data_IF_557238946814
#
_entry.id   IF_557238946814
#
_cell.length_a   1.000
_cell.length_b   1.000
_cell.length_c   1.000
_cell.angle_alpha   90.00
_cell.angle_beta   90.00
_cell.angle_gamma   90.00
#
_symmetry.space_group_name_H-M   'P 1'
#
loop_
_entity.id
_entity.type
_entity.pdbx_description
1 polymer ?
#
# COMPACT_ATOMS: atom_id res chain seq x y z
N UNK A 1 20.49 -11.47 3.79
CA UNK A 1 19.57 -10.56 3.30
C UNK A 1 17.96 -10.86 3.35
N UNK A 2 17.57 -10.10 3.39
CA UNK A 2 16.15 -10.10 3.98
C UNK A 2 15.27 -10.30 2.48
N UNK A 3 14.35 -11.48 2.68
CA UNK A 3 13.47 -11.48 1.27
C UNK A 3 12.47 -10.10 0.81
N UNK A 4 11.77 -10.45 0.23
CA UNK A 4 10.33 -9.28 0.01
C UNK A 4 9.70 -9.17 1.58
N UNK A 5 9.50 -8.17 1.13
CA UNK A 5 8.37 -7.78 2.49
C UNK A 5 7.02 -6.54 1.89
N UNK A 6 5.98 -7.52 2.48
CA UNK A 6 4.58 -7.23 2.39
C UNK A 6 4.54 -6.03 3.10
N UNK A 7 4.42 -4.57 3.17
CA UNK A 7 4.37 -3.45 3.73
C UNK A 7 2.77 -2.84 3.92
N UNK A 8 1.98 -2.72 2.53
CA UNK A 8 1.07 -2.30 2.40
C UNK A 8 -0.25 -3.17 1.30
N UNK A 9 -0.84 -3.01 1.89
CA UNK A 9 -2.43 -3.92 0.80
C UNK A 9 -3.54 -2.39 -0.04
N UNK A 10 -4.35 -3.14 -0.65
CA UNK A 10 -5.24 -2.34 -1.13
C UNK A 10 -6.33 -2.30 -0.62
N UNK A 11 -7.05 -1.26 -0.32
CA UNK A 11 -8.20 -1.47 0.37
C UNK A 11 -9.15 -2.20 0.09
N UNK A 12 -10.15 -3.08 1.51
CA UNK A 12 -11.06 -3.93 1.73
C UNK A 12 -10.62 -4.95 0.31
N UNK A 13 -9.10 -5.31 0.39
CA UNK A 13 -8.56 -6.70 -0.12
C UNK A 13 -8.06 -7.57 1.42
N UNK A 14 -8.58 -9.24 0.62
CA UNK A 14 -8.05 -9.86 1.68
C UNK A 14 -6.95 -10.67 1.43
N UNK A 15 -5.68 -10.86 2.48
CA UNK A 15 -4.26 -10.59 2.07
C UNK A 15 -4.36 -12.30 1.90
N UNK A 16 -4.79 -13.01 2.29
CA UNK A 16 -5.09 -14.32 2.29
C UNK A 16 -5.09 -15.07 0.61
N UNK A 17 -6.80 -14.93 0.54
CA UNK A 17 -7.15 -15.02 -0.76
C UNK A 17 -6.77 -14.20 -2.12
N UNK A 18 -6.35 -12.73 -2.08
CA UNK A 18 -6.22 -12.23 -2.98
C UNK A 18 -4.66 -12.07 -3.33
N UNK A 19 -3.53 -12.11 -2.16
CA UNK A 19 -2.34 -11.56 -2.25
C UNK A 19 -1.53 -13.47 -2.55
N UNK A 20 -1.63 -13.95 -1.09
CA UNK A 20 -0.67 -14.92 -0.47
C UNK A 20 -1.23 -15.96 -1.31
N UNK A 21 -2.16 -16.38 -1.40
CA UNK A 21 -2.31 -17.70 -2.30
C UNK A 21 -2.06 -17.53 -4.01
N UNK A 22 -2.10 -16.53 -4.22
CA UNK A 22 -1.46 -16.46 -5.69
C UNK A 22 -0.09 -15.76 -6.19
N UNK A 23 0.77 -16.39 -4.84
CA UNK A 23 2.30 -16.04 -5.18
C UNK A 23 2.76 -17.32 -4.88
N UNK A 24 3.66 -17.95 -5.87
CA UNK A 24 5.00 -18.86 -5.88
C UNK A 24 5.09 -19.26 -4.07
N UNK A 25 6.04 -18.36 -3.45
CA UNK A 25 6.45 -18.09 -2.28
C UNK A 25 5.91 -17.12 -1.22
N UNK A 26 6.04 -16.91 0.18
CA UNK A 26 5.69 -16.70 1.11
C UNK A 26 6.34 -15.16 1.31
N UNK A 27 6.41 -13.73 1.48
CA UNK A 27 6.58 -12.80 1.68
C UNK A 27 7.09 -12.83 3.21
N UNK A 28 7.92 -12.03 3.80
CA UNK A 28 7.45 -11.57 5.20
C UNK A 28 6.55 -10.51 5.60
N UNK A 29 5.72 -10.69 5.87
CA UNK A 29 4.95 -9.30 6.66
C UNK A 29 5.62 -8.41 7.17
N UNK A 30 5.17 -7.66 7.13
CA UNK A 30 5.39 -6.05 7.86
C UNK A 30 5.21 -6.04 9.64
N UNK A 31 5.38 -5.65 10.69
CA UNK A 31 4.63 -5.38 11.98
C UNK A 31 3.82 -4.41 11.75
N UNK A 32 3.80 -3.51 11.09
CA UNK A 32 2.91 -2.25 10.37
C UNK A 32 2.23 -2.08 9.02
N UNK A 33 2.10 -3.67 8.63
CA UNK A 33 1.10 -3.82 7.74
C UNK A 33 -0.12 -2.40 7.83
N UNK A 34 -0.12 -1.70 6.43
CA UNK A 34 -1.33 -0.88 6.24
C UNK A 34 -2.28 -1.02 5.32
N UNK A 35 -3.15 -0.16 4.81
CA UNK A 35 -3.29 0.02 3.84
C UNK A 35 -2.90 1.28 2.78
N UNK A 36 -2.54 0.85 1.14
CA UNK A 36 -2.54 1.82 0.20
C UNK A 36 -2.77 3.34 0.53
N UNK A 37 -2.93 4.41 0.43
CA UNK A 37 -3.07 5.97 0.52
C UNK A 37 -4.09 5.96 -0.42
N UNK A 38 -5.50 5.81 0.07
CA UNK A 38 -6.87 5.93 -0.52
C UNK A 38 -6.72 6.71 -1.80
N UNK A 39 -6.17 7.50 -1.86
CA UNK A 39 -6.41 8.23 -3.10
C UNK A 39 -5.57 7.97 -4.03
N UNK A 40 -4.98 6.91 -4.15
CA UNK A 40 -5.07 5.81 -5.22
C UNK A 40 -6.17 5.36 -5.75
N UNK A 41 -6.83 5.00 -5.40
CA UNK A 41 -8.36 4.67 -5.39
C UNK A 41 -9.63 5.50 -5.51
N UNK A 42 -9.23 6.77 -6.27
CA UNK A 42 -9.95 7.72 -6.41
C UNK A 42 -9.96 8.28 -7.92
N UNK A 43 -10.57 8.54 -8.68
CA UNK A 43 -10.94 9.33 -9.71
C UNK A 43 -10.76 10.25 -9.77
N UNK A 44 -9.75 11.20 -9.13
CA UNK A 44 -9.20 12.51 -8.42
C UNK A 44 -7.51 12.86 -8.63
N UNK A 45 -7.06 14.05 -8.57
CA UNK A 45 -5.73 14.07 -8.68
C UNK A 45 -5.33 14.24 -7.05
N UNK A 46 -4.43 13.17 -6.74
CA UNK A 46 -3.98 12.54 -5.60
C UNK A 46 -2.97 14.12 -5.15
N UNK A 47 -3.16 14.90 -5.48
CA UNK A 47 -2.29 16.52 -4.98
C UNK A 47 -0.67 16.25 -4.54
N UNK A 48 -0.25 15.53 -5.06
CA UNK A 48 1.22 15.32 -4.99
C UNK A 48 2.38 16.47 -4.91
N UNK A 49 1.76 17.17 -5.72
CA UNK A 49 2.64 18.29 -6.34
C UNK A 49 2.72 19.37 -4.83
N UNK A 50 1.71 19.18 -4.07
CA UNK A 50 1.76 20.26 -3.16
C UNK A 50 2.39 19.54 -1.72
N UNK A 51 1.89 18.50 -1.78
CA UNK A 51 2.74 17.38 -0.72
C UNK A 51 4.23 17.62 -0.92
N UNK A 52 4.66 17.11 -2.21
CA UNK A 52 6.38 17.43 -1.79
C UNK A 52 6.89 18.72 -1.51
N UNK A 53 5.98 19.73 -1.86
CA UNK A 53 6.57 21.18 -1.76
C UNK A 53 6.11 21.18 -0.48
N UNK A 54 5.76 20.45 0.60
CA UNK A 54 5.23 21.11 2.25
C UNK A 54 4.68 22.14 1.91
N UNK A 55 3.83 22.52 1.04
CA UNK A 55 2.33 23.24 1.09
C UNK A 55 0.72 22.06 1.31
N UNK A 56 0.91 21.84 2.43
CA UNK A 56 0.00 20.86 3.18
C UNK A 56 -1.34 22.33 3.29
N UNK A 57 -1.96 22.29 2.50
CA UNK A 57 -3.10 23.11 3.03
C UNK A 57 -4.09 22.61 3.71
N UNK A 58 -4.21 23.27 5.35
CA UNK A 58 -4.99 22.52 6.36
C UNK A 58 -6.46 23.28 5.65
#
# INVERSE_FOLDING_TARGET
DKGLVLKEIAPGIDIDRDILSQMEFKPDIADDLHEMDLRIFREEKMGIRDEIRGKRLI
#
